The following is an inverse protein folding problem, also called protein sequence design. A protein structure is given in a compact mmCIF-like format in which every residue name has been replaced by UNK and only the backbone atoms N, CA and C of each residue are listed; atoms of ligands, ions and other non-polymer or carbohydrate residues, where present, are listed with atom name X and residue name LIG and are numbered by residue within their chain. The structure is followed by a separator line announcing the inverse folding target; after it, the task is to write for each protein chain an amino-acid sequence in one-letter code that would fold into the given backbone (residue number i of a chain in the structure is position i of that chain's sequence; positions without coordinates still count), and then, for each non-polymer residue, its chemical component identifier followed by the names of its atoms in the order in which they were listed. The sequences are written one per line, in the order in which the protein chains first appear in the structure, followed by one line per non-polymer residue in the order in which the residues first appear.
data_IF_258041787974
#
_entry.id   IF_258041787974
#
_cell.length_a   1.000
_cell.length_b   1.000
_cell.length_c   1.000
_cell.angle_alpha   90.00
_cell.angle_beta   90.00
_cell.angle_gamma   90.00
#
_symmetry.space_group_name_H-M   'P 1'
#
loop_
_entity.id
_entity.type
_entity.pdbx_description
1 polymer ?
#
# COMPACT_ATOMS: atom_id res chain seq x y z
N UNK A 1 -29.37 -3.29 4.74
CA UNK A 1 -28.00 -3.79 4.77
C UNK A 1 -27.10 -3.36 6.25
N UNK A 2 -26.78 -3.73 7.01
CA UNK A 2 -26.28 -3.71 8.02
C UNK A 2 -24.61 -3.62 7.12
N UNK A 3 -24.09 -1.72 7.54
CA UNK A 3 -23.03 -1.92 7.50
C UNK A 3 -21.66 -2.23 8.87
N UNK A 4 -21.29 -3.83 8.08
CA UNK A 4 -20.20 -4.32 8.55
C UNK A 4 -18.76 -3.71 8.42
N UNK A 5 -18.41 -3.32 10.10
CA UNK A 5 -17.25 -2.38 10.16
C UNK A 5 -16.71 -3.62 10.47
N UNK A 6 -14.97 -3.75 9.69
CA UNK A 6 -14.04 -4.18 9.96
C UNK A 6 -13.42 -3.93 11.01
N UNK A 7 -12.89 -4.29 11.98
CA UNK A 7 -11.70 -4.59 13.29
C UNK A 7 -10.21 -4.13 12.56
N UNK A 8 -9.51 -3.85 13.35
CA UNK A 8 -8.63 -3.46 13.29
C UNK A 8 -7.62 -4.67 12.50
N UNK A 9 -7.18 -5.84 12.68
CA UNK A 9 -7.43 -6.80 12.68
C UNK A 9 -7.90 -7.55 11.27
N UNK A 10 -8.78 -7.38 10.82
CA UNK A 10 -9.35 -7.86 9.91
C UNK A 10 -8.85 -6.84 8.74
N UNK A 11 -8.63 -5.40 9.24
CA UNK A 11 -8.23 -4.66 8.16
C UNK A 11 -6.69 -5.17 7.70
N UNK A 12 -5.97 -5.21 9.31
CA UNK A 12 -4.17 -5.88 8.72
C UNK A 12 -4.79 -6.64 7.56
N UNK A 13 -5.35 -7.71 8.40
CA UNK A 13 -5.44 -9.21 7.60
C UNK A 13 -5.70 -8.95 6.15
N UNK A 14 -6.30 -7.94 5.12
CA UNK A 14 -6.62 -7.75 4.13
C UNK A 14 -5.71 -6.83 3.61
N UNK A 15 -5.00 -6.07 3.94
CA UNK A 15 -3.56 -5.10 3.45
C UNK A 15 -2.32 -6.00 3.43
N UNK A 16 -2.09 -7.05 4.21
CA UNK A 16 -0.99 -7.75 4.48
C UNK A 16 -1.59 -8.79 2.66
N UNK A 17 -2.77 -9.23 3.08
CA UNK A 17 -3.02 -9.99 1.39
C UNK A 17 -2.76 -9.06 0.37
N UNK A 18 -2.71 -8.13 0.18
CA UNK A 18 -3.18 -7.02 -1.07
C UNK A 18 -1.30 -6.86 -0.95
N UNK A 19 -0.51 -6.46 -0.19
CA UNK A 19 0.90 -6.72 -0.38
C UNK A 19 1.64 -7.78 -0.78
N UNK A 20 0.94 -8.90 -0.65
CA UNK A 20 1.37 -10.27 -0.79
C UNK A 20 1.11 -10.50 -2.22
N UNK A 21 0.12 -10.29 -2.44
CA UNK A 21 -0.93 -10.45 -4.04
C UNK A 21 0.61 -9.79 -5.06
N UNK A 22 0.84 -7.93 -4.18
CA UNK A 22 1.60 -7.42 -5.03
C UNK A 22 3.13 -7.74 -5.14
N UNK A 23 3.79 -8.07 -4.41
CA UNK A 23 5.12 -8.87 -4.20
C UNK A 23 5.45 -9.81 -5.50
N UNK A 24 3.82 -10.67 -5.57
CA UNK A 24 4.35 -12.06 -6.15
C UNK A 24 4.08 -11.03 -8.01
N UNK A 25 2.95 -10.02 -8.02
CA UNK A 25 3.47 -9.05 -9.19
C UNK A 25 4.68 -8.71 -9.64
N UNK A 26 5.63 -8.47 -9.06
CA UNK A 26 7.12 -8.06 -9.35
C UNK A 26 7.96 -9.28 -9.90
N UNK A 27 7.63 -10.58 -9.73
CA UNK A 27 8.35 -11.50 -10.03
C UNK A 27 8.24 -11.14 -11.58
N UNK A 28 9.15 -12.14 -12.29
CA UNK A 28 9.78 -12.44 -13.51
C UNK A 28 9.31 -10.98 -13.72
N UNK A 29 10.22 -9.96 -13.74
CA UNK A 29 10.53 -8.56 -14.31
C UNK A 29 9.10 -7.82 -14.66
N UNK A 30 8.15 -7.88 -13.53
CA UNK A 30 6.62 -7.88 -13.63
C UNK A 30 5.86 -7.85 -14.89
N UNK A 31 6.21 -9.07 -15.03
CA UNK A 31 5.29 -9.82 -16.75
C UNK A 31 4.89 -10.87 -16.28
N UNK A 32 3.58 -10.86 -16.37
CA UNK A 32 2.61 -12.23 -16.56
C UNK A 32 2.97 -12.91 -18.20
N UNK A 33 3.16 -14.01 -18.30
CA UNK A 33 2.20 -14.67 -19.93
C UNK A 33 1.10 -15.35 -19.75
N UNK A 34 0.52 -14.43 -20.10
CA UNK A 34 -0.70 -15.22 -21.04
C UNK A 34 -1.05 -15.74 -21.96
N UNK A 35 -1.30 -17.18 -21.83
CA UNK A 35 -1.90 -18.18 -23.04
C UNK A 35 -2.56 -17.92 -24.01
N UNK A 36 -2.15 -17.39 -25.08
CA UNK A 36 -3.11 -16.63 -25.94
C UNK A 36 -3.15 -15.07 -26.25
N UNK A 37 -2.58 -14.73 -25.01
CA UNK A 37 -2.71 -13.03 -24.80
C UNK A 37 -1.43 -12.49 -24.92
N UNK A 38 -0.57 -13.29 -25.09
CA UNK A 38 0.81 -12.21 -25.13
C UNK A 38 1.70 -12.44 -22.74
N UNK A 39 2.51 -11.06 -23.36
CA UNK A 39 2.80 -10.71 -22.04
C UNK A 39 2.47 -9.53 -21.57
N UNK A 40 1.81 -9.31 -20.06
CA UNK A 40 1.17 -8.49 -19.22
C UNK A 40 2.07 -7.39 -18.56
N UNK A 41 1.98 -6.34 -18.86
CA UNK A 41 2.98 -5.34 -17.60
C UNK A 41 2.19 -5.56 -16.14
N UNK A 42 2.33 -5.73 -14.84
CA UNK A 42 2.22 -5.76 -13.94
C UNK A 42 2.38 -4.75 -13.03
N UNK A 43 2.95 -3.69 -13.49
CA UNK A 43 3.70 -2.68 -12.29
C UNK A 43 2.16 -1.79 -12.08
N UNK A 44 1.84 -1.75 -12.86
CA UNK A 44 -0.07 -0.73 -13.03
C UNK A 44 -0.89 -1.45 -11.96
N UNK A 45 -0.86 -2.97 -11.82
CA UNK A 45 -2.01 -3.62 -10.90
C UNK A 45 -0.97 -3.16 -9.31
N UNK A 46 0.40 -4.08 -9.14
CA UNK A 46 0.79 -3.56 -8.13
C UNK A 46 0.73 -2.36 -7.45
N UNK A 47 0.64 -1.28 -8.00
CA UNK A 47 0.43 0.51 -7.56
C UNK A 47 -0.66 0.29 -6.56
N UNK A 48 -1.83 -0.26 -7.38
CA UNK A 48 -3.18 -0.21 -6.49
C UNK A 48 -3.29 -0.92 -5.63
N UNK A 49 -2.62 -2.27 -5.93
CA UNK A 49 -2.38 -3.06 -4.48
C UNK A 49 -1.43 -2.47 -3.35
N UNK A 50 -0.44 -2.05 -3.43
CA UNK A 50 0.01 -1.57 -2.19
C UNK A 50 -0.58 -0.01 -1.78
N UNK A 51 -0.91 0.86 -2.59
CA UNK A 51 -1.91 1.64 -2.33
C UNK A 51 -2.97 1.62 -1.45
N UNK A 52 -3.63 0.58 -1.69
CA UNK A 52 -4.68 -0.25 -1.09
C UNK A 52 -3.68 -0.83 0.51
N UNK A 53 -3.11 -1.71 0.47
CA UNK A 53 -2.67 -2.01 1.53
C UNK A 53 -1.81 -1.08 2.10
N UNK A 54 -1.07 0.15 1.83
CA UNK A 54 -0.87 1.37 2.84
C UNK A 54 -2.11 1.70 3.56
N UNK A 55 -3.19 2.53 2.89
CA UNK A 55 -4.52 2.68 3.11
C UNK A 55 -5.59 2.46 4.28
N UNK A 56 -5.23 0.70 4.21
CA UNK A 56 -5.82 0.23 5.18
C UNK A 56 -5.06 -0.36 6.34
N UNK A 57 -3.75 -0.43 6.18
CA UNK A 57 -2.69 -0.83 7.56
C UNK A 57 -3.36 1.15 8.50
N UNK A 58 -2.89 2.18 8.06
CA UNK A 58 -3.01 3.03 8.22
C UNK A 58 -4.42 3.38 9.16
N UNK A 59 -5.26 2.78 8.01
CA UNK A 59 -6.52 2.52 8.75
C UNK A 59 -6.51 2.15 10.20
N UNK A 60 -6.26 1.10 9.94
CA UNK A 60 -6.32 0.13 11.51
C UNK A 60 -5.53 0.66 12.07
N UNK A 61 -4.23 0.96 11.88
CA UNK A 61 -3.48 1.87 13.31
C UNK A 61 -4.40 3.39 13.78
N UNK A 62 -5.18 4.11 12.97
CA UNK A 62 -5.55 5.20 13.46
C UNK A 62 -7.06 4.47 14.40
N UNK A 63 -7.90 3.22 13.98
CA UNK A 63 -8.92 3.00 14.59
C UNK A 63 -8.46 1.97 15.21
N UNK A 64 -6.83 1.19 15.85
CA UNK A 64 -7.06 0.69 17.37
C UNK A 64 -6.42 1.57 18.32
N UNK A 65 -5.51 2.87 17.67
CA UNK A 65 -5.07 3.64 19.26
C UNK A 65 -5.93 4.64 19.48
N UNK A 66 -6.86 5.42 18.34
CA UNK A 66 -7.72 6.32 18.44
C UNK A 66 -9.11 6.61 18.42
N UNK A 67 -9.47 4.76 18.39
CA UNK A 67 -10.70 4.55 17.36
C UNK A 67 -11.28 5.29 16.66
N UNK A 68 -11.02 6.24 15.71
CA UNK A 68 -11.86 6.94 14.74
C UNK A 68 -11.87 6.14 13.54
N UNK A 69 -12.93 6.61 12.94
CA UNK A 69 -13.77 6.11 11.93
C UNK A 69 -12.93 6.74 10.46
N UNK A 70 -12.01 6.16 9.79
CA UNK A 70 -11.79 6.88 8.86
C UNK A 70 -11.67 6.34 7.45
N UNK A 71 -12.72 5.75 7.63
CA UNK A 71 -12.92 4.77 6.03
C UNK A 71 -13.16 5.77 5.30
N UNK A 72 -13.85 6.97 4.78
CA UNK A 72 -13.47 7.89 3.57
C UNK A 72 -12.15 8.58 3.51
N UNK A 73 -11.31 8.59 4.39
CA UNK A 73 -9.69 9.19 3.98
C UNK A 73 -9.09 8.45 3.53
N UNK A 74 -8.02 8.92 2.21
CA UNK A 74 -7.44 8.30 1.18
C UNK A 74 -5.98 8.55 2.08
N UNK A 75 -5.08 8.03 1.40
CA UNK A 75 -3.53 7.53 1.90
C UNK A 75 -3.41 8.82 2.41
N UNK A 76 -3.13 10.13 2.07
CA UNK A 76 -2.55 11.68 2.51
C UNK A 76 -2.68 12.27 3.51
N UNK A 77 -4.15 11.64 3.34
CA UNK A 77 -4.85 12.34 4.82
C UNK A 77 -5.03 11.20 5.95
N UNK A 78 -4.80 9.75 5.68
CA UNK A 78 -4.24 9.48 6.57
C UNK A 78 -3.24 9.39 7.68
N UNK A 79 -1.86 9.48 5.74
CA UNK A 79 -0.97 9.68 6.35
C UNK A 79 -0.39 11.21 8.15
N UNK A 80 -1.20 11.84 7.54
CA UNK A 80 -1.31 13.42 8.34
C UNK A 80 -1.72 13.04 9.59
N UNK A 81 -2.66 12.04 9.60
CA UNK A 81 -3.02 11.63 11.15
C UNK A 81 -2.03 10.49 11.94
N UNK A 82 -0.65 9.97 11.18
CA UNK A 82 -0.44 9.17 12.06
C UNK A 82 1.34 9.91 12.26
N UNK A 83 1.67 10.94 12.97
CA UNK A 83 2.58 11.36 13.08
C UNK A 83 3.46 10.48 13.86
N UNK A 84 2.70 10.16 14.65
CA UNK A 84 3.22 8.92 15.97
C UNK A 84 3.86 7.94 15.35
N UNK A 85 3.68 7.34 14.01
CA UNK A 85 4.34 6.31 13.31
C UNK A 85 5.85 6.20 13.19
N UNK A 86 6.40 7.83 13.08
CA UNK A 86 7.83 7.76 13.76
C UNK A 86 8.34 7.40 11.79
N UNK A 87 7.78 7.53 10.70
CA UNK A 87 8.36 7.48 9.43
C UNK A 87 8.92 8.68 9.27
N UNK A 88 9.86 8.15 8.02
CA UNK A 88 10.73 9.58 7.70
C UNK A 88 10.48 9.84 6.77
N UNK A 89 11.14 11.64 6.56
CA UNK A 89 11.25 11.96 5.67
C UNK A 89 10.88 11.18 4.24
N UNK A 90 12.06 10.71 3.82
CA UNK A 90 11.91 9.46 3.06
C UNK A 90 10.72 9.01 2.40
N UNK A 91 10.27 8.04 3.53
CA UNK A 91 9.00 7.38 3.77
C UNK A 91 7.88 7.65 3.28
N UNK A 92 8.13 9.28 4.27
CA UNK A 92 6.48 9.90 3.42
C UNK A 92 6.95 10.82 1.78
N UNK A 93 7.55 10.70 1.32
CA UNK A 93 7.88 11.43 -0.17
C UNK A 93 7.55 9.92 -0.80
N UNK A 94 7.97 8.79 -0.69
CA UNK A 94 7.72 7.52 -1.61
C UNK A 94 6.64 7.53 -1.10
N UNK A 95 5.32 7.59 -0.11
CA UNK A 95 3.95 7.36 -0.36
C UNK A 95 3.53 9.08 -0.67
N UNK A 96 3.63 9.92 -1.07
CA UNK A 96 3.29 11.18 -1.41
C UNK A 96 3.34 10.50 -3.08
N UNK A 97 4.53 9.83 -3.36
CA UNK A 97 4.59 9.23 -5.23
C UNK A 97 3.83 8.40 -5.21
N UNK A 98 3.91 7.29 -4.22
CA UNK A 98 2.62 6.58 -4.87
C UNK A 98 1.32 6.60 -4.69
N UNK A 99 0.88 7.81 -4.00
CA UNK A 99 -0.28 8.35 -3.89
C UNK A 99 -0.48 8.72 -5.34
N UNK A 100 0.24 9.68 -6.07
CA UNK A 100 0.23 10.22 -7.60
C UNK A 100 0.07 9.25 -8.16
N UNK A 101 1.02 8.14 -8.25
CA UNK A 101 1.14 7.01 -9.60
C UNK A 101 -0.54 6.51 -9.18
N UNK A 102 -0.89 6.34 -8.38
CA UNK A 102 -2.34 5.86 -8.26
C UNK A 102 -3.58 6.92 -8.97
N UNK A 103 -3.47 7.78 -8.25
CA UNK A 103 -3.98 9.06 -9.33
C UNK A 103 -4.20 9.13 -10.22
N UNK A 104 -2.87 8.54 -10.96
CA UNK A 104 -2.89 8.82 -12.83
C UNK A 104 -3.63 7.31 -13.02
N UNK A 105 -4.03 6.52 -12.58
CA UNK A 105 -4.77 5.85 -13.46
C UNK A 105 -6.65 6.30 -12.88
N UNK A 106 -6.71 7.54 -12.02
CA UNK A 106 -8.04 7.72 -12.63
C UNK A 106 -7.85 9.39 -13.71
N UNK A 107 -6.80 9.12 -14.23
CA UNK A 107 -7.16 10.22 -15.54
C UNK A 107 -6.00 11.25 -15.43
N UNK A 108 -5.42 11.74 -14.55
CA UNK A 108 -4.69 12.49 -13.75
C UNK A 108 -2.89 12.58 -14.13
N UNK A 109 -2.92 12.94 -15.70
CA UNK A 109 -1.20 12.81 -15.68
C UNK A 109 -0.57 13.73 -14.81
N UNK A 110 0.79 13.07 -14.49
CA UNK A 110 1.56 13.28 -13.23
C UNK A 110 3.24 13.73 -14.06
N UNK A 111 3.62 12.58 -15.13
CA UNK A 111 5.18 12.44 -15.93
C UNK A 111 6.06 12.15 -14.92
N UNK A 112 5.69 10.74 -13.99
CA UNK A 112 6.38 10.69 -12.70
C UNK A 112 7.77 10.05 -13.22
N UNK A 113 7.88 9.24 -14.27
CA UNK A 113 8.50 8.33 -14.78
C UNK A 113 9.26 8.44 -16.06
N UNK A 114 10.53 8.86 -16.12
CA UNK A 114 10.89 8.54 -17.58
C UNK A 114 11.05 7.34 -18.60
N UNK A 115 11.22 6.20 -17.39
CA UNK A 115 11.43 4.55 -18.41
C UNK A 115 10.43 4.31 -17.37
N UNK A 116 10.23 2.80 -17.74
CA UNK A 116 9.51 1.37 -17.23
C UNK A 116 10.17 1.32 -15.74
N UNK A 117 11.85 1.14 -16.16
CA UNK A 117 12.59 0.85 -15.16
C UNK A 117 12.68 1.03 -14.03
N UNK A 118 12.35 2.61 -14.27
CA UNK A 118 12.30 3.84 -13.04
C UNK A 118 11.24 3.22 -12.51
N UNK A 119 9.86 3.02 -12.62
CA UNK A 119 8.74 2.58 -12.15
C UNK A 119 9.39 1.18 -11.59
N UNK A 120 9.93 0.72 -12.00
CA UNK A 120 10.08 -0.74 -11.22
C UNK A 120 10.61 -0.87 -10.42
N UNK A 121 11.50 0.10 -10.35
CA UNK A 121 12.80 0.26 -9.04
C UNK A 121 11.73 0.71 -7.89
N UNK A 122 11.10 1.69 -7.94
CA UNK A 122 10.36 2.80 -6.92
C UNK A 122 9.00 1.17 -6.72
N UNK A 123 8.81 0.64 -7.75
CA UNK A 123 7.71 -0.32 -6.77
C UNK A 123 8.50 -1.76 -5.61
N UNK A 124 9.76 -1.80 -6.27
CA UNK A 124 10.92 -2.54 -5.41
C UNK A 124 10.89 -1.54 -3.78
N UNK A 125 11.50 -0.38 -4.21
CA UNK A 125 10.83 0.53 -2.09
C UNK A 125 10.03 0.28 -1.79
N UNK A 126 8.86 0.45 -2.79
CA UNK A 126 7.75 0.46 -1.92
C UNK A 126 7.00 -0.85 -1.44
N UNK A 127 7.89 -1.68 -1.80
CA UNK A 127 7.66 -3.03 -1.09
C UNK A 127 8.22 -3.25 0.08
N UNK A 128 9.95 -2.23 0.39
CA UNK A 128 10.88 -2.54 1.19
C UNK A 128 9.72 -1.42 2.49
N UNK A 129 9.26 -0.49 2.23
CA UNK A 129 8.51 0.52 2.81
C UNK A 129 7.45 0.09 3.45
N UNK A 130 6.56 -0.78 2.70
CA UNK A 130 5.71 -1.52 3.70
C UNK A 130 6.04 -2.54 5.04
N UNK A 131 7.11 -3.46 4.26
CA UNK A 131 7.67 -4.35 5.62
C UNK A 131 8.26 -3.19 6.58
N UNK A 132 9.01 -2.08 6.36
CA UNK A 132 9.45 -0.84 8.01
C UNK A 132 8.29 -0.51 8.48
N UNK A 133 7.41 0.04 7.61
CA UNK A 133 5.63 0.43 8.62
C UNK A 133 5.01 -0.54 9.11
N UNK A 134 5.31 -1.92 8.37
CA UNK A 134 4.56 -3.03 9.48
C UNK A 134 5.88 -3.09 10.92
N UNK A 135 6.79 -3.29 10.85
CA UNK A 135 7.66 -2.88 12.39
C UNK A 135 7.32 -1.36 13.37
N UNK A 136 6.92 -0.73 12.88
CA UNK A 136 6.64 0.34 12.93
C UNK A 136 4.83 0.11 13.93
N UNK A 137 4.25 -0.69 13.51
CA UNK A 137 2.80 -0.77 13.77
C UNK A 137 2.43 -1.19 15.51
N UNK A 138 1.48 -1.04 16.68
CA UNK A 138 1.63 -1.70 17.76
C UNK A 138 1.76 -2.94 17.67
N UNK A 139 2.28 -3.83 18.92
CA UNK A 139 2.67 -5.39 18.85
C UNK A 139 0.77 -5.86 18.91
N UNK A 140 0.12 -5.95 19.43
CA UNK A 140 -1.01 -5.90 18.88
C UNK A 140 -1.66 -6.26 17.70
N UNK A 141 -1.11 -5.46 16.63
CA UNK A 141 -1.60 -5.16 15.50
C UNK A 141 -0.13 -6.17 14.21
N UNK A 142 0.51 -6.15 14.99
CA UNK A 142 2.00 -7.08 14.76
C UNK A 142 1.06 -8.89 14.50
N UNK A 143 1.59 -9.30 13.42
CA UNK A 143 1.00 -10.51 13.26
C UNK A 143 1.63 -11.46 13.89
N UNK A 144 3.01 -11.74 14.48
CA UNK A 144 3.96 -12.63 15.04
C UNK A 144 3.17 -12.10 17.42
N UNK A 145 2.81 -11.48 17.12
CA UNK A 145 2.20 -11.13 18.83
C UNK A 145 0.62 -12.23 18.42
N UNK A 146 0.39 -12.42 17.71
CA UNK A 146 -0.91 -13.79 17.97
C UNK A 146 -0.61 -15.39 17.66
N UNK A 147 0.58 -15.24 17.45
CA UNK A 147 1.06 -16.84 17.21
C UNK A 147 1.66 -17.49 18.26
#
# INVERSE_FOLDING_TARGET
MDKKYFTPLELIKIATQHAYCAEHLLLDNAEIILTGRGVVDTLTPFISLMHLAFELTLKAYLLHDYKTNNQHKNLLELLALSPELGLSNQDIQLLKKLSRQYAFRKGIDYELWDDRQQLQVFCAEIIGLYERLQELMPLELQKDYHQ
#
